data_IF_251059748408
#
_entry.id   IF_251059748408
#
_cell.length_a   1.000
_cell.length_b   1.000
_cell.length_c   1.000
_cell.angle_alpha   90.00
_cell.angle_beta   90.00
_cell.angle_gamma   90.00
#
_symmetry.space_group_name_H-M   'P 1'
#
loop_
_entity.id
_entity.type
_entity.pdbx_description
1 polymer ?
#
# COMPACT_ATOMS: atom_id res chain seq x y z
N UNK A 1 33.61 -19.25 57.40
CA UNK A 1 33.45 -19.77 56.02
C UNK A 1 31.57 -19.06 55.26
N UNK A 2 31.80 -17.61 55.40
CA UNK A 2 30.79 -16.69 55.12
C UNK A 2 31.06 -16.05 53.64
N UNK A 3 29.77 -17.00 52.97
CA UNK A 3 29.43 -16.21 51.83
C UNK A 3 28.44 -15.39 51.50
N UNK A 4 29.32 -14.16 51.13
CA UNK A 4 28.20 -12.71 51.01
C UNK A 4 27.41 -13.05 49.48
N UNK A 5 26.42 -13.07 49.65
CA UNK A 5 25.47 -13.15 48.28
C UNK A 5 25.67 -12.11 47.48
N UNK A 6 26.47 -11.16 46.54
CA UNK A 6 26.07 -10.15 46.02
C UNK A 6 24.69 -9.90 45.28
N UNK A 7 24.45 -8.94 45.61
CA UNK A 7 22.50 -8.42 45.03
C UNK A 7 23.19 -7.48 43.30
N UNK A 8 22.99 -8.32 42.88
CA UNK A 8 23.20 -7.91 41.50
C UNK A 8 21.98 -7.17 41.08
N UNK A 9 22.69 -5.34 41.50
CA UNK A 9 21.55 -3.97 40.97
C UNK A 9 21.27 -4.64 39.30
N UNK A 10 20.47 -4.44 39.24
CA UNK A 10 19.55 -4.46 37.50
C UNK A 10 19.70 -2.79 37.11
N UNK A 11 21.11 -2.75 36.50
CA UNK A 11 20.61 -1.18 35.98
C UNK A 11 19.60 -1.40 34.92
N UNK A 12 18.58 -0.49 35.47
CA UNK A 12 17.36 0.10 34.16
C UNK A 12 18.16 1.03 32.85
N UNK A 13 17.49 0.16 32.09
CA UNK A 13 18.43 0.79 30.61
C UNK A 13 16.59 1.73 30.23
N UNK A 14 17.67 3.23 30.74
CA UNK A 14 16.48 4.40 30.34
C UNK A 14 16.55 4.36 28.92
N UNK A 15 16.48 4.13 27.93
CA UNK A 15 16.31 4.41 26.27
C UNK A 15 16.01 6.11 26.12
N UNK A 16 17.62 6.89 26.02
CA UNK A 16 17.51 8.29 25.64
C UNK A 16 16.82 8.26 24.44
N UNK A 17 15.61 8.42 24.35
CA UNK A 17 14.34 8.62 22.97
C UNK A 17 15.78 10.09 22.62
N UNK A 18 16.49 9.92 21.59
CA UNK A 18 16.39 11.69 20.58
C UNK A 18 15.72 12.50 20.20
N UNK A 19 15.71 14.24 20.75
CA UNK A 19 14.44 14.38 20.39
C UNK A 19 13.92 14.46 18.99
N UNK A 20 13.19 13.53 18.39
CA UNK A 20 12.95 13.80 16.91
C UNK A 20 12.42 14.68 15.99
N UNK A 21 12.54 16.01 16.43
CA UNK A 21 11.91 17.54 15.61
C UNK A 21 12.89 17.91 15.44
N UNK A 22 13.71 18.01 13.93
CA UNK A 22 14.77 19.00 13.80
C UNK A 22 14.13 20.28 14.03
N UNK A 23 14.88 21.47 14.67
CA UNK A 23 14.77 22.50 15.74
C UNK A 23 13.60 23.60 14.47
N UNK A 24 13.81 23.45 13.52
CA UNK A 24 13.29 24.49 12.41
C UNK A 24 11.93 23.72 12.48
N UNK A 25 11.26 22.88 12.35
CA UNK A 25 9.79 22.22 12.64
C UNK A 25 9.10 22.53 13.62
N UNK A 26 9.71 22.58 14.83
CA UNK A 26 9.08 23.39 15.85
C UNK A 26 8.93 24.59 15.94
N UNK A 27 10.00 25.66 15.63
CA UNK A 27 10.02 26.49 15.54
C UNK A 27 9.00 27.40 14.91
N UNK A 28 8.53 26.47 13.09
CA UNK A 28 7.50 26.93 12.75
C UNK A 28 6.57 26.53 12.95
N UNK A 29 6.30 25.51 13.35
CA UNK A 29 4.70 25.10 14.54
C UNK A 29 4.68 26.33 15.47
N UNK A 30 5.47 26.80 16.12
CA UNK A 30 4.96 27.70 17.05
C UNK A 30 4.82 29.05 16.26
N UNK A 31 5.35 29.27 15.56
CA UNK A 31 5.20 30.13 14.27
C UNK A 31 3.67 30.79 13.70
N UNK A 32 3.44 29.78 13.62
CA UNK A 32 1.73 29.15 12.85
C UNK A 32 1.12 29.31 14.05
N UNK A 33 1.20 28.80 15.09
CA UNK A 33 0.38 28.63 16.31
C UNK A 33 -0.06 29.94 16.69
N UNK A 34 1.17 31.43 16.94
CA UNK A 34 0.97 32.38 17.54
C UNK A 34 0.53 33.09 16.15
N UNK A 35 1.14 33.36 14.83
CA UNK A 35 -0.07 33.61 14.23
C UNK A 35 -1.42 33.52 13.73
N UNK A 36 -1.91 32.16 13.97
CA UNK A 36 -3.90 31.93 14.26
C UNK A 36 -4.22 32.71 15.64
N UNK A 37 -3.50 32.61 16.99
CA UNK A 37 -3.95 33.11 17.69
C UNK A 37 -4.28 34.94 17.50
N UNK A 38 -3.20 35.54 16.68
CA UNK A 38 -3.44 36.75 16.05
C UNK A 38 -4.54 37.11 15.39
N UNK A 39 -4.43 36.02 14.37
CA UNK A 39 -5.79 35.93 12.99
C UNK A 39 -6.97 35.60 13.39
N UNK A 40 -7.25 34.90 13.98
CA UNK A 40 -8.64 34.33 14.67
C UNK A 40 -9.43 35.66 15.60
N UNK A 41 -9.97 35.95 15.22
CA UNK A 41 -11.25 37.28 15.54
C UNK A 41 -11.72 37.21 16.64
N UNK A 42 -12.18 35.89 17.28
CA UNK A 42 -12.67 35.61 18.18
C UNK A 42 -11.40 35.77 19.55
N UNK A 43 -10.59 34.91 19.08
CA UNK A 43 -9.44 35.14 20.44
C UNK A 43 -8.80 36.15 20.52
N UNK A 44 -9.26 37.34 19.16
CA UNK A 44 -8.22 38.39 19.85
C UNK A 44 -8.91 39.18 20.36
N UNK A 45 -10.60 39.48 19.94
CA UNK A 45 -11.28 40.36 20.87
C UNK A 45 -11.28 40.42 22.75
N UNK A 46 -10.58 38.83 23.30
CA UNK A 46 -10.18 38.76 24.39
C UNK A 46 -8.93 38.78 25.10
N UNK A 47 -8.38 39.03 24.66
CA UNK A 47 -6.74 38.98 24.21
C UNK A 47 -6.35 40.51 25.05
N UNK A 48 -5.96 40.68 26.08
CA UNK A 48 -5.17 42.16 26.61
C UNK A 48 -4.45 42.54 25.60
N UNK A 49 -4.12 43.73 25.12
CA UNK A 49 -3.88 44.71 24.09
C UNK A 49 -2.01 44.25 24.62
N UNK A 50 -1.80 44.36 25.97
CA UNK A 50 0.05 44.20 26.12
C UNK A 50 0.16 42.56 25.38
N UNK A 51 -0.96 41.82 25.74
CA UNK A 51 -0.50 40.33 25.40
C UNK A 51 0.02 40.02 24.02
N UNK A 52 -1.52 40.69 22.79
CA UNK A 52 -0.73 40.67 21.65
C UNK A 52 0.10 41.84 21.48
N UNK A 53 0.62 42.53 22.01
CA UNK A 53 2.05 43.20 21.72
C UNK A 53 3.11 42.74 22.06
N UNK A 54 2.92 41.43 23.22
CA UNK A 54 4.23 40.23 23.27
C UNK A 54 4.04 39.21 22.60
N UNK A 55 3.26 38.82 22.28
CA UNK A 55 2.80 37.24 21.15
C UNK A 55 3.62 38.19 19.53
N UNK A 56 3.49 39.65 19.20
CA UNK A 56 4.12 39.56 18.26
C UNK A 56 5.36 39.97 18.11
N UNK A 57 5.94 40.47 19.09
CA UNK A 57 7.41 40.21 19.62
C UNK A 57 8.08 39.36 19.32
N UNK A 58 7.03 38.26 19.94
CA UNK A 58 7.00 36.78 19.70
C UNK A 58 7.87 36.30 18.37
N UNK A 59 6.64 36.45 17.57
CA UNK A 59 6.91 36.20 16.52
C UNK A 59 7.91 36.92 15.53
N UNK A 60 8.51 37.95 15.53
CA UNK A 60 9.63 38.56 15.17
C UNK A 60 10.62 37.91 15.86
N UNK A 61 10.96 37.39 16.92
CA UNK A 61 12.25 36.62 17.46
C UNK A 61 11.93 35.16 16.78
N UNK A 62 11.07 34.55 16.74
CA UNK A 62 11.11 33.15 16.09
C UNK A 62 11.44 33.24 14.83
N UNK A 63 10.61 34.79 13.82
CA UNK A 63 11.10 34.60 12.53
C UNK A 63 13.04 34.50 12.44
N UNK A 64 13.05 35.54 13.45
CA UNK A 64 15.00 35.71 13.28
C UNK A 64 15.16 34.66 13.18
N UNK A 65 14.88 33.83 14.89
CA UNK A 65 15.59 32.67 14.88
C UNK A 65 15.33 31.53 13.82
N UNK A 66 14.08 31.54 12.78
CA UNK A 66 13.83 30.70 11.68
C UNK A 66 14.71 30.77 10.53
N UNK A 67 15.17 32.30 10.30
CA UNK A 67 16.25 32.60 9.56
C UNK A 67 17.83 32.43 9.33
N UNK A 68 17.72 32.48 10.97
CA UNK A 68 19.21 31.92 11.17
C UNK A 68 20.01 30.67 11.06
N UNK A 69 18.63 29.89 11.59
CA UNK A 69 18.34 28.48 11.15
C UNK A 69 18.74 27.88 9.88
N UNK A 70 19.08 28.88 8.61
CA UNK A 70 19.47 29.01 7.05
C UNK A 70 18.34 28.51 6.32
N UNK A 71 18.08 28.48 5.19
CA UNK A 71 17.25 26.83 4.19
C UNK A 71 17.59 25.48 5.03
N UNK A 72 16.92 25.44 5.66
CA UNK A 72 16.42 23.81 6.12
C UNK A 72 16.44 22.99 4.96
N UNK A 73 17.22 21.94 4.54
CA UNK A 73 16.87 21.10 3.84
C UNK A 73 15.61 20.57 3.96
N UNK A 74 14.86 21.24 2.91
CA UNK A 74 13.22 20.46 3.04
C UNK A 74 13.66 18.97 2.52
N UNK A 75 12.76 18.13 2.75
CA UNK A 75 13.67 16.50 2.70
C UNK A 75 13.31 16.28 0.84
N UNK A 76 13.51 17.25 0.24
CA UNK A 76 13.93 17.15 -1.26
C UNK A 76 15.10 17.56 -1.63
N UNK A 77 16.19 18.28 -0.53
CA UNK A 77 17.44 18.69 -0.69
C UNK A 77 18.66 18.65 0.23
N UNK A 78 18.55 17.43 0.64
CA UNK A 78 19.60 16.97 1.63
C UNK A 78 20.26 15.78 0.52
N UNK A 79 21.84 16.81 0.13
CA UNK A 79 22.87 16.31 -0.60
C UNK A 79 23.17 14.56 -0.31
N UNK A 80 22.90 13.46 -0.49
CA UNK A 80 23.15 12.31 -0.18
C UNK A 80 24.14 12.44 -0.38
N UNK A 81 25.70 12.48 0.44
CA UNK A 81 26.74 11.62 -0.24
C UNK A 81 26.91 10.13 0.48
N UNK A 82 27.03 9.37 -1.54
CA UNK A 82 26.72 7.69 -1.12
C UNK A 82 26.23 7.04 -1.73
N UNK A 83 24.69 8.04 -2.69
CA UNK A 83 23.46 7.31 -3.01
C UNK A 83 23.83 7.49 -4.40
N UNK A 84 23.72 5.94 -5.41
CA UNK A 84 23.92 6.06 -6.73
C UNK A 84 22.98 6.71 -7.84
N UNK A 85 23.42 7.39 -8.31
CA UNK A 85 22.42 7.88 -9.45
C UNK A 85 20.58 7.71 -9.35
N UNK A 86 20.17 8.81 -8.47
CA UNK A 86 18.71 8.45 -8.27
C UNK A 86 18.02 8.73 -10.09
N UNK A 87 17.84 7.69 -10.49
CA UNK A 87 17.00 7.48 -12.00
C UNK A 87 16.28 8.49 -11.34
N UNK A 88 16.02 9.45 -12.83
CA UNK A 88 14.59 9.99 -12.07
C UNK A 88 13.74 9.21 -12.18
N UNK A 89 12.93 9.87 -10.61
CA UNK A 89 11.95 9.13 -10.73
C UNK A 89 10.88 9.89 -11.47
N UNK A 90 10.60 9.06 -12.88
CA UNK A 90 9.28 9.37 -13.39
C UNK A 90 8.33 9.61 -12.59
N UNK A 91 7.27 10.87 -12.45
CA UNK A 91 6.54 11.01 -11.94
C UNK A 91 5.23 10.32 -11.81
N UNK A 92 5.32 8.68 -11.51
CA UNK A 92 4.22 8.17 -11.34
C UNK A 92 2.88 8.65 -10.23
N UNK A 93 2.64 10.07 -10.32
CA UNK A 93 1.22 10.93 -10.81
C UNK A 93 0.27 10.61 -11.10
N UNK A 94 -1.02 9.21 -10.06
CA UNK A 94 -1.46 9.82 -9.80
C UNK A 94 -2.04 9.37 -8.56
N UNK A 95 -2.21 8.70 -7.89
CA UNK A 95 -2.01 7.76 -6.59
C UNK A 95 -0.91 6.70 -6.54
N UNK A 96 0.28 7.22 -5.64
CA UNK A 96 1.33 6.64 -5.36
C UNK A 96 0.84 5.20 -4.90
N UNK A 97 1.15 3.86 -5.65
CA UNK A 97 0.82 2.75 -5.30
C UNK A 97 -0.63 2.00 -5.67
N UNK A 98 -1.25 2.67 -5.39
CA UNK A 98 -2.83 2.32 -6.03
C UNK A 98 -3.15 1.30 -6.84
N UNK A 99 -2.89 1.61 -7.81
CA UNK A 99 -2.88 1.00 -9.21
C UNK A 99 -2.12 -0.14 -8.80
N UNK A 100 -1.22 -0.24 -8.75
CA UNK A 100 -0.20 -1.59 -8.94
C UNK A 100 -0.37 -2.50 -7.93
N UNK A 101 -0.60 -1.93 -6.95
CA UNK A 101 -1.49 -2.69 -5.86
C UNK A 101 -2.73 -2.97 -5.71
N UNK A 102 -3.42 -2.77 -6.43
CA UNK A 102 -4.93 -3.24 -6.78
C UNK A 102 -4.40 -4.19 -7.77
N UNK A 103 -3.92 -4.28 -8.74
CA UNK A 103 -3.37 -5.25 -9.91
C UNK A 103 -2.83 -6.05 -9.28
N UNK A 104 -1.60 -5.73 -8.15
CA UNK A 104 -1.17 -7.09 -7.59
C UNK A 104 -2.03 -8.12 -6.70
N UNK A 105 -3.02 -7.28 -6.18
CA UNK A 105 -4.09 -8.62 -5.55
C UNK A 105 -4.87 -8.46 -6.67
N UNK A 106 -5.23 -8.04 -7.63
CA UNK A 106 -6.17 -8.92 -8.54
C UNK A 106 -5.79 -10.10 -9.23
N UNK A 107 -4.19 -9.99 -9.43
CA UNK A 107 -3.32 -10.97 -9.90
C UNK A 107 -3.16 -11.85 -8.72
N UNK A 108 -2.98 -11.52 -7.55
CA UNK A 108 -2.76 -13.12 -6.38
C UNK A 108 -4.15 -13.56 -6.16
N UNK A 109 -5.18 -13.07 -6.45
CA UNK A 109 -6.63 -13.20 -6.34
C UNK A 109 -7.17 -14.23 -7.34
N UNK A 110 -6.84 -14.04 -8.66
CA UNK A 110 -7.06 -14.91 -10.20
C UNK A 110 -6.08 -15.94 -9.64
N UNK A 111 -4.76 -16.26 -9.41
CA UNK A 111 -4.23 -17.15 -9.32
C UNK A 111 -5.06 -18.56 -8.06
N UNK A 112 -4.93 -17.55 -6.73
CA UNK A 112 -5.66 -18.07 -5.63
C UNK A 112 -7.12 -18.99 -6.41
N UNK A 113 -8.02 -18.26 -6.81
CA UNK A 113 -9.16 -18.47 -7.76
C UNK A 113 -8.74 -19.53 -8.65
N UNK A 114 -7.98 -19.69 -9.38
CA UNK A 114 -7.68 -20.67 -11.06
C UNK A 114 -7.11 -21.57 -9.96
N UNK A 115 -6.62 -22.02 -8.63
CA UNK A 115 -5.95 -23.19 -8.38
C UNK A 115 -6.98 -23.68 -7.33
N UNK A 116 -8.08 -23.02 -6.88
CA UNK A 116 -9.11 -23.63 -6.02
C UNK A 116 -10.37 -23.97 -7.03
N UNK A 117 -10.44 -23.39 -8.96
CA UNK A 117 -11.19 -24.01 -9.88
C UNK A 117 -10.80 -25.50 -10.27
N UNK A 118 -9.18 -25.24 -10.71
CA UNK A 118 -8.55 -26.20 -11.30
C UNK A 118 -7.52 -26.94 -9.87
N UNK A 119 -8.34 -28.08 -9.35
CA UNK A 119 -7.07 -29.07 -8.52
C UNK A 119 -5.88 -29.27 -9.15
N UNK A 120 -6.59 -29.99 -10.59
CA UNK A 120 -5.42 -30.55 -11.05
C UNK A 120 -4.98 -30.00 -12.06
N UNK A 121 -4.69 -28.92 -11.98
CA UNK A 121 -3.92 -27.98 -13.37
C UNK A 121 -2.50 -28.20 -13.38
N UNK A 122 -1.65 -29.11 -12.65
CA UNK A 122 -0.69 -29.57 -12.96
C UNK A 122 -0.49 -30.77 -13.80
N UNK A 123 -1.75 -31.56 -14.24
CA UNK A 123 -2.15 -32.78 -14.65
C UNK A 123 -2.40 -32.06 -16.22
N UNK A 124 -3.10 -31.08 -16.48
CA UNK A 124 -3.46 -30.51 -17.77
C UNK A 124 -2.78 -29.33 -18.30
N UNK A 125 -2.35 -30.09 -19.58
CA UNK A 125 -1.06 -28.58 -19.89
C UNK A 125 -1.82 -27.71 -20.17
N UNK A 126 -3.43 -27.63 -20.61
CA UNK A 126 -3.47 -26.44 -20.79
C UNK A 126 -4.40 -25.09 -19.33
N UNK A 127 -4.32 -25.76 -18.21
CA UNK A 127 -4.25 -25.06 -17.24
C UNK A 127 -3.18 -25.04 -16.13
N UNK A 128 -2.06 -25.39 -16.54
CA UNK A 128 -0.71 -25.05 -16.66
C UNK A 128 -0.16 -24.12 -17.28
N UNK A 129 -0.52 -23.86 -18.14
CA UNK A 129 -0.26 -22.86 -18.97
C UNK A 129 -0.75 -21.74 -18.89
N UNK A 130 -2.41 -21.75 -18.39
CA UNK A 130 -2.97 -20.49 -17.74
C UNK A 130 -2.52 -20.15 -16.77
N UNK A 131 -2.12 -20.80 -15.78
CA UNK A 131 -1.44 -20.31 -14.52
C UNK A 131 0.13 -19.58 -14.37
N UNK A 132 0.72 -20.19 -15.45
CA UNK A 132 1.98 -19.87 -16.05
C UNK A 132 2.21 -18.54 -16.24
N UNK A 133 0.99 -17.73 -16.90
CA UNK A 133 -0.02 -16.95 -17.75
C UNK A 133 0.25 -15.79 -16.34
N UNK A 134 -0.87 -16.34 -15.25
CA UNK A 134 -1.36 -15.57 -14.30
C UNK A 134 -0.06 -15.32 -13.58
N UNK A 135 1.20 -15.93 -12.95
CA UNK A 135 1.88 -16.20 -12.05
C UNK A 135 2.84 -14.95 -13.07
N UNK A 136 3.49 -15.21 -14.42
CA UNK A 136 4.30 -14.13 -15.41
C UNK A 136 3.29 -12.67 -14.86
N UNK A 137 2.32 -12.39 -15.11
CA UNK A 137 1.50 -11.61 -14.67
C UNK A 137 1.88 -10.76 -13.41
N UNK A 138 2.03 -11.95 -12.23
CA UNK A 138 1.75 -10.96 -11.04
C UNK A 138 3.71 -10.84 -11.03
N UNK A 139 4.50 -11.70 -11.49
CA UNK A 139 5.92 -11.11 -11.72
C UNK A 139 5.86 -9.82 -12.33
N UNK A 140 5.53 -9.72 -13.91
CA UNK A 140 5.85 -8.25 -14.33
C UNK A 140 4.71 -7.22 -13.76
N UNK A 141 4.29 -7.57 -13.14
CA UNK A 141 3.52 -6.12 -11.67
C UNK A 141 4.68 -5.88 -10.75
N UNK A 142 5.04 -6.95 -10.08
CA UNK A 142 5.98 -7.05 -9.01
C UNK A 142 7.18 -6.35 -9.40
N UNK A 143 8.13 -6.59 -10.72
CA UNK A 143 9.52 -6.04 -11.14
C UNK A 143 9.26 -5.37 -12.16
N UNK A 144 8.03 -4.84 -12.01
CA UNK A 144 7.89 -3.36 -13.51
C UNK A 144 9.34 -2.56 -13.13
N UNK A 145 9.78 -2.43 -14.36
CA UNK A 145 10.65 -1.03 -14.13
C UNK A 145 10.31 0.08 -13.85
N UNK A 146 10.84 0.60 -12.73
CA UNK A 146 10.98 1.87 -12.40
C UNK A 146 11.48 3.43 -13.39
N UNK A 147 11.91 2.98 -14.30
CA UNK A 147 11.94 3.47 -15.24
C UNK A 147 10.69 3.77 -16.41
N UNK A 148 9.94 3.31 -16.46
CA UNK A 148 8.27 3.64 -16.98
C UNK A 148 7.17 3.79 -16.07
N UNK A 149 6.83 4.57 -17.39
CA UNK A 149 4.97 4.47 -16.15
C UNK A 149 4.68 3.23 -15.69
N UNK A 150 4.12 2.88 -15.16
CA UNK A 150 3.28 1.72 -14.85
C UNK A 150 2.10 1.57 -16.09
N UNK A 151 2.30 0.10 -16.95
CA UNK A 151 1.05 -0.37 -18.14
C UNK A 151 0.07 -1.19 -17.39
N UNK A 152 -1.06 -0.65 -16.76
CA UNK A 152 -2.10 -2.08 -16.68
C UNK A 152 -2.41 -3.03 -17.22
N UNK A 153 -2.74 -3.84 -16.61
CA UNK A 153 -2.73 -5.43 -17.60
C UNK A 153 -4.38 -5.49 -17.36
N UNK A 154 -4.90 -5.15 -16.05
CA UNK A 154 -6.01 -5.80 -15.89
C UNK A 154 -7.29 -3.90 -16.32
N UNK A 155 -7.16 -3.45 -16.60
CA UNK A 155 -7.79 -2.06 -17.38
C UNK A 155 -8.91 -2.78 -17.89
N UNK A 156 -10.39 -2.76 -17.57
CA UNK A 156 -11.52 -2.81 -18.07
C UNK A 156 -12.17 -2.43 -18.97
N UNK A 157 -11.46 -1.16 -19.65
CA UNK A 157 -12.57 -0.22 -21.02
C UNK A 157 -11.29 0.45 -21.62
N UNK A 158 -10.21 0.45 -21.22
CA UNK A 158 -9.05 1.53 -22.22
C UNK A 158 -8.57 0.85 -23.73
N UNK A 159 -9.21 1.57 -24.87
CA UNK A 159 -8.09 0.92 -25.82
C UNK A 159 -6.94 1.17 -25.59
N UNK A 160 -5.86 0.13 -25.89
CA UNK A 160 -4.50 0.13 -25.06
C UNK A 160 -3.73 0.00 -26.54
N UNK A 161 -3.19 1.40 -26.68
CA UNK A 161 -2.52 2.24 -27.57
C UNK A 161 -1.49 0.99 -27.68
N UNK A 162 -1.11 0.80 -29.54
CA UNK A 162 -0.13 -0.46 -29.52
C UNK A 162 0.95 -0.20 -29.42
N UNK A 163 1.50 0.93 -28.80
CA UNK A 163 3.01 1.27 -28.35
C UNK A 163 3.05 1.03 -26.89
N UNK A 164 2.20 1.23 -26.05
CA UNK A 164 2.03 0.72 -24.94
C UNK A 164 1.90 -0.98 -24.78
N UNK A 165 1.12 -1.35 -26.11
CA UNK A 165 1.41 -2.73 -25.86
C UNK A 165 2.61 -3.62 -26.29
N UNK A 166 3.72 -2.86 -27.03
CA UNK A 166 4.86 -3.18 -27.80
C UNK A 166 5.77 -3.12 -26.47
N UNK A 167 5.65 -1.72 -25.49
CA UNK A 167 6.15 -1.87 -24.18
C UNK A 167 6.19 -3.28 -23.86
N UNK A 168 4.49 -3.22 -23.14
CA UNK A 168 4.41 -4.40 -22.25
C UNK A 168 5.23 -5.75 -22.87
N UNK A 169 5.12 -6.16 -23.69
CA UNK A 169 5.72 -7.47 -24.21
C UNK A 169 6.84 -7.68 -24.03
N UNK A 170 7.53 -6.41 -24.44
CA UNK A 170 8.91 -6.25 -23.96
C UNK A 170 9.32 -6.36 -22.31
N UNK A 171 8.56 -5.81 -21.73
CA UNK A 171 8.67 -6.23 -20.04
C UNK A 171 8.66 -7.48 -20.06
N UNK A 172 6.85 -8.39 -20.28
CA UNK A 172 6.69 -9.26 -20.11
C UNK A 172 8.03 -10.14 -20.49
N UNK A 173 8.65 -10.40 -21.99
CA UNK A 173 9.81 -11.22 -22.08
C UNK A 173 10.91 -10.93 -21.05
N UNK A 174 11.69 -9.73 -20.90
CA UNK A 174 12.20 -9.42 -20.21
C UNK A 174 11.93 -10.01 -18.49
N UNK A 175 11.13 -9.73 -18.04
CA UNK A 175 10.50 -10.95 -16.92
C UNK A 175 10.44 -11.88 -17.51
N UNK A 176 10.51 -13.16 -18.41
CA UNK A 176 10.65 -14.33 -18.03
C UNK A 176 12.18 -14.52 -18.57
N UNK A 177 12.99 -13.80 -18.68
CA UNK A 177 14.40 -14.19 -19.23
C UNK A 177 14.86 -13.94 -17.63
N UNK A 178 14.78 -12.89 -17.39
CA UNK A 178 14.64 -12.51 -15.67
C UNK A 178 14.48 -13.43 -14.79
N UNK A 179 13.39 -14.60 -14.95
CA UNK A 179 12.81 -15.92 -14.29
C UNK A 179 13.39 -17.02 -14.66
N UNK A 180 13.87 -16.89 -15.61
CA UNK A 180 14.94 -18.11 -16.63
C UNK A 180 16.63 -17.87 -16.09
N UNK A 181 16.80 -16.83 -15.96
CA UNK A 181 18.30 -16.61 -15.63
C UNK A 181 18.31 -16.88 -14.15
N UNK A 182 17.21 -16.51 -13.02
CA UNK A 182 17.85 -16.90 -11.75
C UNK A 182 17.44 -15.05 -11.13
N UNK A 183 17.78 -14.15 -12.09
CA UNK A 183 17.93 -12.98 -11.53
C UNK A 183 15.88 -12.49 -10.60
N UNK A 184 15.42 -13.23 -10.77
CA UNK A 184 13.99 -12.78 -9.99
C UNK A 184 13.56 -14.34 -9.77
N UNK A 185 13.75 -14.55 -8.55
CA UNK A 185 13.16 -15.86 -8.24
C UNK A 185 11.61 -15.09 -8.15
N UNK A 186 10.59 -16.40 -8.54
CA UNK A 186 9.37 -16.95 -8.10
C UNK A 186 9.46 -17.16 -6.33
N UNK A 187 8.38 -16.10 -6.54
CA UNK A 187 7.81 -16.77 -5.24
C UNK A 187 6.74 -17.52 -4.63
N UNK A 188 7.31 -18.98 -4.74
CA UNK A 188 7.09 -20.05 -4.17
C UNK A 188 6.53 -19.75 -3.01
N UNK A 189 5.04 -19.71 -2.20
CA UNK A 189 4.69 -19.66 -1.25
C UNK A 189 5.21 -20.34 -0.11
N UNK A 190 6.27 -19.98 0.68
CA UNK A 190 7.22 -20.99 2.00
C UNK A 190 7.27 -20.27 2.92
N UNK A 191 6.93 -18.72 2.99
CA UNK A 191 6.81 -17.71 3.69
C UNK A 191 5.64 -18.42 5.06
N UNK A 192 5.28 -19.26 5.24
CA UNK A 192 4.04 -19.31 6.25
C UNK A 192 5.52 -19.59 7.62
N UNK A 193 5.73 -18.48 8.39
CA UNK A 193 5.88 -18.56 9.65
C UNK A 193 5.02 -20.18 10.24
N UNK A 194 5.09 -20.83 10.38
CA UNK A 194 4.69 -22.17 11.13
C UNK A 194 5.00 -21.95 12.56
N UNK A 195 4.19 -21.09 12.77
CA UNK A 195 3.78 -20.49 14.16
C UNK A 195 2.65 -21.73 14.51
N UNK A 196 3.17 -22.21 14.94
CA UNK A 196 2.25 -23.38 16.12
C UNK A 196 1.67 -22.44 16.82
N UNK A 197 0.20 -23.02 16.54
CA UNK A 197 -1.02 -22.45 17.12
C UNK A 197 -1.24 -23.24 18.02
N UNK A 198 -0.44 -23.10 19.15
CA UNK A 198 -1.05 -24.04 20.69
C UNK A 198 -1.94 -23.25 20.77
N UNK A 199 -3.25 -24.27 20.86
CA UNK A 199 -4.76 -23.97 21.40
C UNK A 199 -4.36 -23.50 22.97
N UNK A 200 -4.25 -22.20 22.97
CA UNK A 200 -4.48 -21.45 24.43
C UNK A 200 -5.83 -21.69 24.79
N UNK A 201 -5.90 -22.47 25.65
CA UNK A 201 -7.07 -23.03 26.61
C UNK A 201 -7.47 -21.68 27.44
N UNK A 202 -7.68 -20.32 26.67
CA UNK A 202 -8.41 -19.21 27.38
C UNK A 202 -9.40 -19.28 27.32
N UNK A 203 -10.73 -19.34 27.72
CA UNK A 203 -11.81 -19.31 27.96
C UNK A 203 -12.49 -17.67 27.56
N UNK A 204 -12.40 -17.73 26.60
CA UNK A 204 -13.32 -16.43 26.16
C UNK A 204 -15.01 -16.99 25.50
N UNK A 205 -16.24 -16.54 26.35
CA UNK A 205 -17.39 -16.67 26.04
C UNK A 205 -17.99 -16.35 24.41
N UNK A 206 -18.20 -17.51 23.88
CA UNK A 206 -18.48 -17.45 22.62
C UNK A 206 -19.90 -17.08 22.14
N UNK A 207 -19.86 -15.77 22.04
CA UNK A 207 -21.17 -14.91 21.66
C UNK A 207 -21.37 -15.63 20.14
N UNK A 208 -22.34 -16.44 20.71
CA UNK A 208 -22.82 -17.72 19.70
C UNK A 208 -23.57 -16.27 18.78
N UNK A 209 -23.17 -16.09 17.03
CA UNK A 209 -24.13 -15.48 16.30
C UNK A 209 -23.93 -16.41 14.90
N UNK A 210 -24.61 -17.10 15.20
CA UNK A 210 -24.98 -18.32 13.62
C UNK A 210 -26.30 -18.20 14.31
N UNK A 211 -27.20 -17.36 12.87
CA UNK A 211 -28.16 -17.49 12.43
C UNK A 211 -28.81 -16.42 11.52
N UNK A 212 -29.07 -17.19 10.53
CA UNK A 212 -30.13 -16.64 9.06
C UNK A 212 -29.49 -17.43 8.40
N UNK A 213 -30.17 -18.85 8.12
CA UNK A 213 -30.44 -19.82 7.38
C UNK A 213 -31.62 -19.56 6.44
N UNK A 214 -31.75 -18.50 5.79
CA UNK A 214 -32.99 -18.64 5.04
C UNK A 214 -32.94 -19.39 3.63
N UNK A 215 -33.46 -20.63 4.16
CA UNK A 215 -34.08 -21.46 3.05
C UNK A 215 -35.37 -21.26 2.83
N UNK A 216 -35.72 -20.47 1.59
CA UNK A 216 -37.54 -20.29 1.65
C UNK A 216 -37.13 -20.87 -0.18
N UNK A 217 -37.34 -22.29 -0.14
CA UNK A 217 -38.17 -22.77 -1.51
C UNK A 217 -39.53 -21.71 -2.28
N UNK A 218 -39.13 -22.09 -3.72
CA UNK A 218 -40.24 -21.68 -4.25
C UNK A 218 -40.20 -22.41 -5.33
N UNK A 219 -40.10 -24.20 -5.15
CA UNK A 219 -40.95 -24.52 -6.75
C UNK A 219 -41.71 -24.21 -7.17
N UNK A 220 -42.06 -24.20 -8.55
CA UNK A 220 -42.76 -23.76 -9.53
C UNK A 220 -42.45 -24.55 -10.61
N UNK A 221 -42.97 -25.33 -11.11
CA UNK A 221 -42.39 -26.45 -12.46
C UNK A 221 -43.05 -25.51 -13.45
N UNK A 222 -42.41 -25.45 -14.82
CA UNK A 222 -42.84 -26.18 -15.98
C UNK A 222 -44.36 -25.81 -16.47
N UNK A 223 -44.47 -24.49 -17.22
CA UNK A 223 -45.18 -24.67 -18.43
C UNK A 223 -44.07 -24.23 -19.65
N UNK A 224 -44.48 -25.41 -21.00
CA UNK A 224 -44.39 -25.16 -22.26
C UNK A 224 -44.87 -24.02 -22.58
N UNK A 225 -44.42 -23.64 -24.31
CA UNK A 225 -45.72 -22.94 -25.28
C UNK A 225 -44.87 -22.89 -26.43
N UNK A 226 -44.27 -24.26 -27.29
CA UNK A 226 -43.96 -24.14 -28.44
C UNK A 226 -45.53 -24.04 -29.64
N UNK A 227 -45.70 -22.93 -29.89
CA UNK A 227 -46.29 -22.60 -30.97
C UNK A 227 -46.26 -21.66 -31.33
N UNK A 228 -45.97 -20.61 -32.72
CA UNK A 228 -46.64 -20.97 -34.02
C UNK A 228 -45.70 -19.86 -34.85
N UNK A 229 -45.55 -20.78 -36.19
CA UNK A 229 -45.01 -20.20 -37.11
C UNK A 229 -45.75 -18.83 -37.99
N UNK A 230 -44.67 -17.92 -38.82
CA UNK A 230 -45.13 -17.71 -39.99
C UNK A 230 -45.53 -15.95 -40.09
N UNK A 231 -44.71 -15.77 -41.51
CA UNK A 231 -44.69 -14.22 -42.03
C UNK A 231 -43.63 -13.32 -41.51
N UNK A 232 -42.61 -12.81 -42.16
CA UNK A 232 -42.77 -12.44 -43.64
C UNK A 232 -41.56 -12.98 -44.68
N UNK A 233 -41.24 -13.52 -45.65
CA UNK A 233 -40.78 -13.16 -46.45
C UNK A 233 -41.32 -12.06 -47.19
N UNK A 234 -39.87 -11.07 -47.32
CA UNK A 234 -40.17 -10.04 -48.67
C UNK A 234 -38.67 -10.07 -49.01
N UNK A 235 -38.52 -10.85 -50.08
CA UNK A 235 -38.10 -10.53 -51.61
C UNK A 235 -38.21 -12.33 -52.44
#
# INVERSE_FOLDING_TARGET
>A
MDSKADAGTKKKFVRKVAPSKAPGRVLKKQLRNMERLLKNKDTLKDLPVEVVAETEKKIADVKKKIEALGPQPSPASAPAAGAAPKSQINNNSVAKGGIKATELRRAGRKIVAFKKQHPNHEASEAESKELAELELDLMYIKHFPKTHAYIPIYAEAAEQDESQNKVRTQIREDTRKALESGKIKKSTGGDKPEGKAEPASGKHPISNWSDDNDEEGSDDEEKEDERETKKQKKD
#
